data_IF_383647558176
#
_entry.id   IF_383647558176
#
_cell.length_a   1.000
_cell.length_b   1.000
_cell.length_c   1.000
_cell.angle_alpha   90.00
_cell.angle_beta   90.00
_cell.angle_gamma   90.00
#
_symmetry.space_group_name_H-M   'P 1'
#
loop_
_entity.id
_entity.type
_entity.pdbx_description
1 polymer ?
#
# COMPACT_ATOMS: atom_id res chain seq x y z
N UNK A 1 14.08 -14.91 -32.45
CA UNK A 1 13.97 -15.74 -31.12
C UNK A 1 15.09 -15.63 -30.60
N UNK A 2 16.56 -15.83 -30.85
CA UNK A 2 17.53 -15.42 -30.25
C UNK A 2 17.94 -14.24 -29.65
N UNK A 3 17.40 -12.86 -29.79
CA UNK A 3 17.51 -11.76 -29.63
C UNK A 3 16.62 -11.50 -28.16
N UNK A 4 15.30 -11.95 -27.97
CA UNK A 4 14.80 -12.15 -26.89
C UNK A 4 15.35 -13.06 -26.15
N UNK A 5 16.22 -14.16 -26.22
CA UNK A 5 16.49 -14.60 -25.19
C UNK A 5 17.86 -14.13 -24.71
N UNK A 6 18.75 -13.63 -25.62
CA UNK A 6 19.83 -12.58 -25.07
C UNK A 6 19.50 -11.71 -24.06
N UNK A 7 18.11 -10.99 -24.72
CA UNK A 7 17.38 -9.77 -23.79
C UNK A 7 17.49 -10.34 -22.06
N UNK A 8 16.37 -11.33 -22.24
CA UNK A 8 15.86 -12.48 -20.96
C UNK A 8 16.95 -12.16 -20.11
N UNK A 9 18.22 -12.98 -20.80
CA UNK A 9 19.24 -13.48 -19.73
C UNK A 9 20.51 -12.37 -19.20
N UNK A 10 20.49 -10.94 -20.66
CA UNK A 10 20.69 -10.00 -20.13
C UNK A 10 19.76 -8.84 -18.86
N UNK A 11 18.77 -9.13 -18.89
CA UNK A 11 17.79 -8.73 -18.01
C UNK A 11 17.78 -9.17 -16.50
N UNK A 12 18.06 -10.50 -16.50
CA UNK A 12 18.09 -11.98 -15.57
C UNK A 12 18.12 -11.05 -13.95
N UNK A 13 19.31 -10.65 -13.83
CA UNK A 13 19.95 -9.91 -12.63
C UNK A 13 18.94 -8.65 -12.67
N UNK A 14 18.61 -7.43 -13.28
CA UNK A 14 17.50 -6.72 -12.30
C UNK A 14 16.31 -7.67 -12.04
N UNK A 15 16.11 -8.72 -12.99
CA UNK A 15 14.41 -9.23 -12.61
C UNK A 15 14.74 -10.23 -11.31
N UNK A 16 15.68 -10.38 -10.96
CA UNK A 16 16.16 -10.56 -9.86
C UNK A 16 15.62 -10.44 -7.96
N UNK A 17 15.74 -8.86 -8.38
CA UNK A 17 15.28 -7.68 -7.69
C UNK A 17 13.92 -7.96 -6.76
N UNK A 18 13.11 -7.75 -7.61
CA UNK A 18 11.45 -7.88 -6.86
C UNK A 18 11.10 -9.44 -6.04
N UNK A 19 12.24 -10.55 -6.77
CA UNK A 19 12.38 -11.81 -6.07
C UNK A 19 12.99 -11.85 -4.61
N UNK A 20 13.97 -11.16 -4.56
CA UNK A 20 15.16 -10.77 -3.20
C UNK A 20 13.59 -9.75 -2.35
N UNK A 21 13.44 -8.96 -2.82
CA UNK A 21 12.54 -8.08 -2.19
C UNK A 21 11.12 -8.66 -1.01
N UNK A 22 10.52 -9.76 -2.22
CA UNK A 22 9.44 -10.70 -1.76
C UNK A 22 9.76 -11.60 -1.21
N UNK A 23 10.50 -12.42 -1.86
CA UNK A 23 11.22 -13.32 -0.90
C UNK A 23 11.82 -13.40 0.14
N UNK A 24 12.16 -12.13 0.60
CA UNK A 24 13.08 -11.80 1.86
C UNK A 24 12.05 -11.05 2.72
N UNK A 25 10.99 -10.63 2.50
CA UNK A 25 9.63 -9.73 3.43
C UNK A 25 8.44 -11.17 3.59
N UNK A 26 8.48 -12.26 2.61
CA UNK A 26 8.03 -13.47 3.20
C UNK A 26 8.67 -14.26 3.99
N UNK A 27 9.78 -14.49 4.09
CA UNK A 27 10.77 -15.37 4.52
C UNK A 27 11.09 -14.59 6.11
N UNK A 28 10.62 -13.30 6.55
CA UNK A 28 10.58 -13.00 7.43
C UNK A 28 11.62 -12.23 7.75
N UNK A 29 13.02 -12.70 7.12
CA UNK A 29 14.25 -12.06 7.25
C UNK A 29 14.82 -11.10 7.31
N UNK A 30 13.90 -9.96 6.11
CA UNK A 30 13.52 -8.40 6.24
C UNK A 30 12.13 -7.74 6.44
N UNK A 31 12.41 -6.65 7.40
CA UNK A 31 10.89 -5.39 6.81
C UNK A 31 10.59 -4.89 5.46
N UNK A 32 9.72 -4.52 5.02
CA UNK A 32 9.43 -4.06 4.03
C UNK A 32 10.50 -2.47 3.57
N UNK A 33 10.89 -1.69 4.84
CA UNK A 33 12.46 -0.84 5.15
C UNK A 33 13.43 -1.46 4.45
N UNK A 34 13.64 -2.69 5.21
CA UNK A 34 15.14 -3.75 5.24
C UNK A 34 15.25 -3.93 3.70
N UNK A 35 14.07 -4.27 3.34
CA UNK A 35 14.03 -5.30 1.97
C UNK A 35 14.57 -3.53 0.91
N UNK A 36 14.12 -3.08 1.21
CA UNK A 36 14.36 -0.99 0.32
C UNK A 36 15.22 -0.83 0.54
N UNK A 37 16.01 -1.16 1.47
CA UNK A 37 17.76 -0.85 1.35
C UNK A 37 18.39 -2.13 0.75
N UNK A 38 18.19 -3.02 1.09
CA UNK A 38 19.10 -3.99 0.36
C UNK A 38 18.50 -4.29 -1.33
N UNK A 39 17.69 -3.89 -1.54
CA UNK A 39 17.63 -3.45 -2.88
C UNK A 39 18.05 -2.44 -3.40
N UNK A 40 18.10 -1.41 -3.25
CA UNK A 40 19.42 -0.09 -3.21
C UNK A 40 20.60 -0.74 -3.26
N UNK A 41 21.09 -1.21 -2.41
CA UNK A 41 22.73 -2.24 -2.07
C UNK A 41 22.70 -3.15 -3.50
N UNK A 42 21.30 -3.79 -3.75
CA UNK A 42 21.69 -4.60 -4.95
C UNK A 42 21.87 -3.87 -6.49
N UNK A 43 20.99 -3.29 -6.53
CA UNK A 43 21.10 -2.38 -7.64
C UNK A 43 22.38 -1.48 -8.05
N UNK A 44 22.80 -0.89 -6.81
CA UNK A 44 23.97 -0.36 -6.62
C UNK A 44 25.23 -1.44 -7.50
N UNK A 45 25.11 -2.53 -7.06
CA UNK A 45 26.28 -3.67 -7.41
C UNK A 45 25.96 -3.87 -8.88
N UNK A 46 24.51 -4.37 -9.49
CA UNK A 46 24.05 -4.75 -10.74
C UNK A 46 24.88 -3.54 -11.41
N UNK A 47 23.87 -2.14 -11.17
CA UNK A 47 24.41 -1.47 -12.11
C UNK A 47 26.39 -1.21 -12.01
N UNK A 48 27.08 -0.92 -11.01
CA UNK A 48 28.35 -0.67 -11.29
C UNK A 48 29.07 -1.98 -11.88
N UNK A 49 28.88 -3.33 -11.36
CA UNK A 49 29.48 -4.05 -11.78
C UNK A 49 29.66 -5.01 -12.83
N UNK A 50 28.27 -5.09 -13.35
CA UNK A 50 27.51 -6.45 -14.07
C UNK A 50 27.27 -5.57 -15.09
N UNK A 51 26.14 -4.05 -15.39
CA UNK A 51 25.63 -3.72 -16.58
C UNK A 51 26.51 -2.49 -16.88
N UNK A 52 27.35 -2.52 -15.71
CA UNK A 52 28.53 -1.48 -15.87
C UNK A 52 28.02 0.16 -16.61
N UNK A 53 26.89 0.74 -16.42
CA UNK A 53 26.55 1.78 -16.90
C UNK A 53 26.63 2.83 -16.21
N UNK A 54 26.96 2.66 -14.87
CA UNK A 54 27.51 3.74 -13.87
C UNK A 54 28.93 3.56 -13.59
N UNK A 55 29.29 4.93 -12.86
CA UNK A 55 30.88 4.69 -11.86
C UNK A 55 30.65 5.25 -10.86
N UNK A 56 31.71 4.97 -9.68
CA UNK A 56 31.51 5.53 -8.67
C UNK A 56 31.61 7.12 -8.14
N UNK A 57 32.00 7.40 -9.36
CA UNK A 57 32.13 9.13 -9.65
C UNK A 57 30.71 9.69 -9.83
N UNK A 58 29.82 8.86 -10.19
CA UNK A 58 28.05 9.25 -10.32
C UNK A 58 27.49 9.07 -9.04
N UNK A 59 27.82 8.31 -8.53
CA UNK A 59 26.97 8.52 -6.58
C UNK A 59 26.65 9.29 -6.10
N UNK A 60 27.71 10.22 -6.03
CA UNK A 60 27.13 11.22 -5.54
C UNK A 60 25.92 12.20 -5.68
N UNK A 61 26.14 12.40 -6.85
CA UNK A 61 25.24 13.17 -7.88
C UNK A 61 23.81 12.16 -7.97
N UNK A 62 24.13 10.92 -7.73
CA UNK A 62 22.89 9.90 -7.93
C UNK A 62 22.11 9.77 -6.36
N UNK A 63 22.98 10.12 -5.20
CA UNK A 63 21.94 10.11 -4.13
C UNK A 63 21.63 11.90 -3.79
N UNK A 64 22.30 12.74 -4.49
CA UNK A 64 21.74 14.16 -4.14
C UNK A 64 20.55 14.23 -5.27
N UNK A 65 20.08 13.44 -6.26
CA UNK A 65 19.37 13.35 -6.92
C UNK A 65 17.93 12.60 -5.98
N UNK A 66 18.30 11.68 -5.64
CA UNK A 66 17.23 10.63 -4.65
C UNK A 66 17.26 11.72 -3.70
N UNK A 67 17.89 12.07 -2.85
CA UNK A 67 17.82 13.00 -1.81
C UNK A 67 16.79 14.29 -2.43
N UNK A 68 16.94 14.74 -2.95
CA UNK A 68 16.06 15.76 -3.54
C UNK A 68 14.43 15.45 -4.27
N UNK A 69 14.31 14.02 -4.46
CA UNK A 69 13.10 14.01 -5.13
C UNK A 69 12.21 13.12 -3.75
N UNK A 70 12.98 12.56 -2.80
CA UNK A 70 12.27 11.92 -1.63
C UNK A 70 11.77 13.42 -0.45
N UNK A 71 12.81 14.47 -0.02
CA UNK A 71 12.50 15.26 0.18
C UNK A 71 11.43 16.25 -0.06
N UNK A 72 11.35 16.28 -1.47
CA UNK A 72 10.16 17.37 -2.00
C UNK A 72 9.08 16.61 -1.52
N UNK A 73 8.70 14.82 -1.84
CA UNK A 73 8.09 13.71 -1.67
C UNK A 73 7.11 13.69 0.04
N UNK A 74 8.74 13.87 0.43
CA UNK A 74 8.55 14.12 2.48
C UNK A 74 7.88 15.38 2.85
N UNK A 75 8.25 16.33 2.07
CA UNK A 75 7.65 17.86 2.54
C UNK A 75 6.12 17.83 2.30
N UNK A 76 5.41 17.34 1.71
CA UNK A 76 3.96 17.23 1.40
C UNK A 76 3.28 16.04 2.48
N UNK A 77 4.09 15.04 2.47
CA UNK A 77 3.52 13.13 3.33
C UNK A 77 3.80 14.28 4.66
N UNK A 78 5.08 14.98 5.41
CA UNK A 78 4.90 15.90 6.56
C UNK A 78 4.16 16.60 6.79
N UNK A 79 3.37 17.83 5.50
CA UNK A 79 2.17 18.75 5.80
C UNK A 79 0.68 17.97 5.60
N UNK A 80 1.15 17.06 5.93
CA UNK A 80 -0.69 16.08 5.67
C UNK A 80 -0.55 14.99 7.11
N UNK A 81 0.61 14.84 7.28
CA UNK A 81 0.90 14.38 8.92
C UNK A 81 0.13 15.23 9.94
N UNK A 82 0.68 16.91 9.66
CA UNK A 82 -0.33 17.44 10.90
C UNK A 82 -1.78 17.42 10.75
N UNK A 83 -2.42 17.29 9.74
CA UNK A 83 -3.84 17.09 9.17
C UNK A 83 -4.23 15.38 9.88
N UNK A 84 -3.44 14.08 9.76
CA UNK A 84 -3.51 13.07 10.29
C UNK A 84 -3.30 12.74 11.98
N UNK A 85 -2.51 13.62 12.64
CA UNK A 85 -2.87 14.29 13.89
C UNK A 85 -3.82 14.70 13.98
N UNK A 86 -4.22 15.62 13.43
CA UNK A 86 -5.53 16.50 14.37
C UNK A 86 -6.85 15.36 14.05
N UNK A 87 -6.73 14.67 13.18
CA UNK A 87 -8.03 13.82 13.20
C UNK A 87 -7.80 12.81 14.22
N UNK A 88 -6.65 12.01 14.23
CA UNK A 88 -6.20 11.14 15.60
C UNK A 88 -6.67 12.10 16.76
N UNK A 89 -6.67 13.06 16.84
CA UNK A 89 -6.51 13.81 18.10
C UNK A 89 -8.54 14.11 18.85
N UNK A 90 -8.54 14.91 17.50
CA UNK A 90 -10.33 14.38 17.72
C UNK A 90 -11.39 13.64 18.03
N UNK A 91 -10.55 12.16 17.68
CA UNK A 91 -10.96 10.73 18.29
C UNK A 91 -11.65 10.70 16.74
N UNK A 92 -11.60 11.18 15.78
CA UNK A 92 -12.75 10.76 14.46
C UNK A 92 -13.16 9.74 14.38
N UNK A 93 -12.32 8.52 14.09
CA UNK A 93 -12.16 7.06 13.58
C UNK A 93 -13.08 6.56 15.03
N UNK A 94 -12.99 7.13 16.24
CA UNK A 94 -14.03 6.84 17.73
C UNK A 94 -15.67 7.29 17.45
N UNK A 95 -15.33 8.29 16.64
CA UNK A 95 -16.85 8.83 16.16
C UNK A 95 -17.59 8.16 15.23
N UNK A 96 -16.83 7.81 14.11
CA UNK A 96 -16.89 6.52 12.94
C UNK A 96 -17.46 5.55 13.26
N UNK A 97 -16.88 4.39 14.22
CA UNK A 97 -16.80 3.53 14.87
C UNK A 97 -18.37 3.28 15.43
N UNK A 98 -18.55 4.56 16.51
CA UNK A 98 -20.21 4.99 17.09
C UNK A 98 -20.71 4.86 16.04
N UNK A 99 -20.87 5.51 15.13
CA UNK A 99 -21.71 6.01 14.37
C UNK A 99 -22.26 5.09 13.29
N UNK A 100 -21.11 4.07 12.75
CA UNK A 100 -21.28 2.55 12.59
C UNK A 100 -22.26 2.17 13.43
N UNK A 101 -22.20 1.94 14.59
CA UNK A 101 -22.63 1.01 15.66
C UNK A 101 -24.19 1.24 15.87
N UNK A 102 -23.82 2.42 15.74
CA UNK A 102 -25.58 2.76 15.64
C UNK A 102 -26.28 2.77 14.78
N UNK A 103 -26.37 3.27 13.43
CA UNK A 103 -26.71 2.66 12.35
C UNK A 103 -26.95 1.14 11.74
N UNK A 104 -25.65 0.45 12.25
CA UNK A 104 -25.60 -0.88 11.32
C UNK A 104 -25.90 -2.13 12.47
N UNK A 105 -27.35 -2.00 11.63
CA UNK A 105 -28.61 -3.22 12.47
C UNK A 105 -28.12 -4.88 12.02
N UNK A 106 -27.11 -4.96 10.55
CA UNK A 106 -27.56 -5.99 9.86
C UNK A 106 -25.95 -6.28 9.04
N UNK A 107 -25.07 -7.03 8.97
CA UNK A 107 -24.13 -7.72 8.63
C UNK A 107 -23.63 -6.72 7.25
N UNK A 108 -24.41 -7.06 6.13
CA UNK A 108 -24.58 -6.13 5.07
C UNK A 108 -24.08 -4.67 5.29
N UNK A 109 -24.48 -3.86 5.79
CA UNK A 109 -24.63 -2.35 6.37
C UNK A 109 -23.59 -2.01 7.33
N UNK A 110 -23.03 -3.06 8.25
CA UNK A 110 -21.93 -2.92 8.15
C UNK A 110 -20.63 -3.14 7.81
N UNK A 111 -20.67 -3.76 6.85
CA UNK A 111 -18.96 -3.94 6.08
C UNK A 111 -19.26 -2.74 5.00
N UNK A 112 -20.67 -2.28 4.69
CA UNK A 112 -20.49 -0.97 3.51
C UNK A 112 -19.87 0.27 4.07
N UNK A 113 -20.69 0.33 5.58
CA UNK A 113 -20.04 1.74 5.98
C UNK A 113 -18.74 1.36 7.01
N UNK A 114 -18.29 0.27 7.03
CA UNK A 114 -16.78 -0.08 7.49
C UNK A 114 -16.21 0.14 6.02
N UNK A 115 -16.30 -0.06 4.72
CA UNK A 115 -15.14 -0.12 3.74
C UNK A 115 -15.31 1.57 3.42
N UNK A 116 -16.54 2.15 3.65
CA UNK A 116 -17.03 3.93 3.52
C UNK A 116 -15.98 4.68 4.55
N UNK A 117 -15.96 3.94 6.02
CA UNK A 117 -14.96 4.54 7.03
C UNK A 117 -13.55 4.60 6.89
N UNK A 118 -13.25 3.39 6.23
CA UNK A 118 -11.64 3.36 6.11
C UNK A 118 -11.56 4.14 4.88
N UNK A 119 -12.15 4.27 3.73
CA UNK A 119 -11.77 4.76 2.58
C UNK A 119 -11.22 6.36 3.17
N UNK A 120 -12.54 6.84 3.88
CA UNK A 120 -12.37 8.20 4.18
C UNK A 120 -11.08 8.28 5.60
N UNK A 121 -10.92 7.62 6.44
CA UNK A 121 -9.89 7.97 7.06
C UNK A 121 -8.55 7.84 6.40
N UNK A 122 -8.79 7.02 4.99
CA UNK A 122 -7.34 6.37 4.88
C UNK A 122 -6.97 7.34 3.63
N UNK A 123 -7.66 8.23 3.56
CA UNK A 123 -7.24 9.13 2.45
C UNK A 123 -6.42 10.22 3.49
N UNK A 124 -6.73 10.49 4.20
CA UNK A 124 -5.80 11.77 5.30
C UNK A 124 -4.84 11.24 6.34
N UNK A 125 -4.82 9.79 6.60
CA UNK A 125 -4.04 9.10 7.55
C UNK A 125 -3.03 7.93 6.99
N UNK A 126 -2.09 7.84 7.35
CA UNK A 126 -1.23 6.93 5.85
C UNK A 126 -1.72 5.29 6.77
N UNK A 127 -1.58 4.64 5.85
CA UNK A 127 -2.20 3.12 6.19
C UNK A 127 -2.07 2.31 7.65
N UNK A 128 -0.41 2.44 7.74
CA UNK A 128 -0.01 1.66 8.98
C UNK A 128 -0.47 2.62 10.22
N UNK A 129 -1.27 3.73 10.42
CA UNK A 129 -1.58 4.55 11.90
C UNK A 129 -2.88 4.29 11.71
N UNK A 130 -3.11 4.34 10.92
CA UNK A 130 -5.24 4.09 10.26
C UNK A 130 -5.09 2.59 10.59
N UNK A 131 -4.81 1.60 10.88
CA UNK A 131 -4.61 -0.03 10.21
C UNK A 131 -4.59 0.29 12.17
N UNK A 132 -3.98 0.53 12.82
CA UNK A 132 -3.78 0.01 14.13
C UNK A 132 -4.58 1.10 15.16
N UNK A 133 -4.97 2.13 14.81
CA UNK A 133 -6.22 2.76 14.94
C UNK A 133 -7.30 2.09 14.69
N UNK A 134 -7.77 1.79 13.88
CA UNK A 134 -9.23 1.41 13.54
C UNK A 134 -9.34 -0.06 13.54
N UNK A 135 -8.85 -1.02 13.70
CA UNK A 135 -8.83 -2.45 13.87
C UNK A 135 -9.61 -2.49 15.09
N UNK A 136 -9.16 -1.66 16.20
CA UNK A 136 -9.40 -2.07 17.78
C UNK A 136 -11.18 -1.38 18.10
N UNK A 137 -11.38 -0.77 17.38
CA UNK A 137 -12.53 0.03 17.03
C UNK A 137 -13.28 -0.47 16.69
N UNK A 138 -13.01 -1.33 15.29
CA UNK A 138 -14.13 -2.31 14.68
C UNK A 138 -14.02 -3.55 14.76
N UNK A 139 -13.35 -4.02 15.56
CA UNK A 139 -13.03 -5.21 16.20
C UNK A 139 -14.52 -5.98 16.85
N UNK A 140 -14.74 -5.42 17.80
CA UNK A 140 -15.99 -5.35 18.51
C UNK A 140 -17.21 -5.59 17.73
N UNK A 141 -17.55 -4.70 16.61
CA UNK A 141 -18.63 -5.04 16.09
C UNK A 141 -18.51 -5.81 15.09
N UNK A 142 -17.18 -6.51 14.51
CA UNK A 142 -16.65 -7.69 13.67
C UNK A 142 -17.02 -9.05 13.95
N UNK A 143 -17.09 -9.05 15.38
CA UNK A 143 -17.36 -9.93 16.17
C UNK A 143 -18.95 -10.33 16.88
N UNK A 144 -19.79 -8.70 16.59
CA UNK A 144 -21.19 -9.05 17.07
C UNK A 144 -21.85 -9.38 16.11
N UNK A 145 -21.08 -9.24 14.43
CA UNK A 145 -22.03 -9.71 13.06
C UNK A 145 -20.94 -11.03 12.79
N UNK A 146 -20.43 -11.90 13.56
CA UNK A 146 -19.60 -12.87 13.35
C UNK A 146 -19.20 -13.04 12.02
N UNK A 147 -18.21 -12.33 11.60
CA UNK A 147 -17.07 -11.44 10.72
C UNK A 147 -15.84 -12.51 11.08
N UNK A 148 -15.39 -13.13 9.98
CA UNK A 148 -14.33 -13.81 10.12
C UNK A 148 -13.39 -12.70 10.61
N UNK A 149 -11.96 -12.72 10.90
CA UNK A 149 -11.36 -12.21 11.65
C UNK A 149 -10.26 -11.67 10.60
N UNK A 150 -9.81 -12.67 9.57
CA UNK A 150 -8.55 -12.68 8.79
C UNK A 150 -10.32 -12.04 7.27
N UNK A 151 -10.99 -12.23 7.12
CA UNK A 151 -11.56 -11.75 6.37
C UNK A 151 -11.37 -9.98 7.03
N UNK A 152 -12.22 -9.77 8.09
CA UNK A 152 -11.73 -8.44 8.02
C UNK A 152 -10.38 -8.00 8.13
N UNK A 153 -9.60 -8.35 8.22
CA UNK A 153 -8.17 -8.18 7.72
C UNK A 153 -8.22 -7.71 7.23
N UNK A 154 -8.27 -8.95 5.63
CA UNK A 154 -8.05 -8.46 3.97
C UNK A 154 -8.78 -7.28 3.87
N UNK A 155 -10.23 -7.27 4.07
CA UNK A 155 -10.91 -5.30 3.90
C UNK A 155 -10.14 -4.02 4.48
N UNK A 156 -9.71 -4.67 5.65
CA UNK A 156 -9.31 -3.66 6.25
C UNK A 156 -7.72 -2.70 5.69
N UNK A 157 -6.75 -4.29 5.34
CA UNK A 157 -5.79 -4.01 4.30
C UNK A 157 -6.23 -3.29 2.91
N UNK A 158 -6.94 -4.02 2.68
CA UNK A 158 -7.42 -3.81 0.78
C UNK A 158 -7.94 -2.07 0.93
N UNK A 159 -8.82 -1.63 1.84
CA UNK A 159 -9.01 -0.36 1.82
C UNK A 159 -8.03 0.49 1.66
N UNK A 160 -7.13 0.39 3.05
CA UNK A 160 -5.93 1.25 3.31
C UNK A 160 -5.14 1.56 2.01
N UNK A 161 -5.00 0.45 1.56
CA UNK A 161 -4.37 0.32 0.22
C UNK A 161 -4.68 1.21 -0.95
N UNK A 162 -6.13 1.00 -0.83
CA UNK A 162 -6.11 1.75 -2.32
C UNK A 162 -6.11 3.63 -1.71
N UNK A 163 -6.17 4.29 -0.77
CA UNK A 163 -5.83 5.50 -0.20
C UNK A 163 -4.64 5.55 -0.63
N UNK A 164 -3.51 4.81 -0.35
CA UNK A 164 -1.79 4.96 -1.25
C UNK A 164 -2.17 5.86 -2.59
N UNK A 165 -2.76 5.87 -3.37
CA UNK A 165 -3.04 6.61 -4.71
C UNK A 165 -4.29 7.01 -5.23
N UNK A 166 -5.69 7.30 -3.72
CA UNK A 166 -6.69 8.13 -4.01
C UNK A 166 -6.33 9.34 -3.98
N UNK A 167 -6.93 10.61 -4.44
CA UNK A 167 -6.67 12.13 -4.22
C UNK A 167 -7.15 11.97 -3.29
N UNK A 168 -7.33 13.24 -2.34
CA UNK A 168 -6.19 14.40 -2.71
C UNK A 168 -4.63 14.07 -1.70
N UNK A 169 -4.41 12.82 -1.17
CA UNK A 169 -3.32 12.97 -0.32
C UNK A 169 -2.25 11.44 -0.88
N UNK A 170 -2.79 10.68 -1.87
CA UNK A 170 -2.03 9.51 -2.12
C UNK A 170 -0.71 9.51 -2.14
N UNK A 171 -0.24 9.34 -0.92
CA UNK A 171 1.24 9.06 -0.69
C UNK A 171 2.22 9.00 -2.16
N UNK A 172 2.09 7.27 -2.34
CA UNK A 172 2.47 6.92 -3.57
C UNK A 172 2.38 7.64 -5.15
N UNK A 173 0.99 8.15 -4.83
CA UNK A 173 0.55 8.97 -5.93
C UNK A 173 1.40 10.68 -6.29
N UNK A 174 1.92 11.24 -4.88
CA UNK A 174 2.86 11.73 -5.19
C UNK A 174 3.98 11.81 -5.47
N UNK A 175 4.71 10.50 -4.99
CA UNK A 175 5.68 10.13 -5.52
C UNK A 175 5.76 9.88 -6.84
N UNK A 176 4.57 9.20 -7.32
CA UNK A 176 4.74 8.82 -9.04
C UNK A 176 4.69 10.49 -10.05
N UNK A 177 4.01 11.23 -8.82
CA UNK A 177 3.90 12.63 -9.72
C UNK A 177 5.16 13.31 -10.04
N UNK A 178 5.80 13.06 -8.81
CA UNK A 178 7.00 13.56 -8.97
C UNK A 178 7.94 12.84 -9.63
N UNK A 179 8.19 11.31 -10.05
CA UNK A 179 9.30 10.67 -10.53
C UNK A 179 8.84 10.93 -12.30
N UNK A 180 7.33 11.42 -12.53
CA UNK A 180 6.81 11.46 -13.90
C UNK A 180 7.36 12.71 -14.52
N UNK A 181 7.42 13.43 -13.49
CA UNK A 181 7.65 14.70 -13.64
C UNK A 181 5.72 15.95 -14.10
N UNK A 182 5.07 14.98 -13.68
CA UNK A 182 3.36 15.84 -13.94
C UNK A 182 3.10 15.79 -12.83
N UNK A 183 1.26 16.72 -13.09
CA UNK A 183 0.43 16.61 -12.07
C UNK A 183 -0.15 15.53 -11.34
N UNK A 184 -0.67 15.62 -10.44
CA UNK A 184 -1.35 14.54 -9.35
C UNK A 184 -2.16 14.58 -10.54
N UNK A 185 -3.37 15.54 -11.12
CA UNK A 185 -4.55 15.35 -11.63
C UNK A 185 -4.69 14.82 -12.99
N UNK A 186 -3.13 15.02 -13.23
CA UNK A 186 -2.72 14.45 -14.56
C UNK A 186 -3.00 12.90 -14.62
N UNK A 187 -2.12 12.40 -14.00
CA UNK A 187 -1.73 10.80 -13.58
C UNK A 187 -3.02 10.63 -12.71
N UNK A 188 -4.02 10.81 -11.94
CA UNK A 188 -5.17 10.47 -11.32
C UNK A 188 -6.33 10.43 -12.62
N UNK A 189 -6.45 11.04 -14.35
CA UNK A 189 -7.18 11.35 -15.29
C UNK A 189 -6.37 9.83 -15.36
N UNK A 190 -5.81 9.60 -15.69
CA UNK A 190 -5.21 7.96 -16.73
C UNK A 190 -5.44 6.97 -15.63
N UNK A 191 -5.08 7.10 -13.99
CA UNK A 191 -6.01 5.72 -13.27
C UNK A 191 -6.81 5.59 -12.83
N UNK A 192 -7.84 6.39 -13.66
CA UNK A 192 -9.29 6.37 -12.76
C UNK A 192 -9.57 4.95 -13.12
N UNK A 193 -9.54 4.27 -14.31
CA UNK A 193 -9.77 2.99 -15.07
C UNK A 193 -9.40 1.67 -13.61
N UNK A 194 -8.29 1.97 -13.47
CA UNK A 194 -7.12 1.37 -12.50
C UNK A 194 -8.40 1.64 -11.17
N UNK A 195 -8.50 2.70 -10.67
CA UNK A 195 -9.19 3.04 -9.37
C UNK A 195 -10.59 2.29 -9.72
N UNK A 196 -10.48 2.30 -10.70
CA UNK A 196 -12.44 1.65 -10.34
C UNK A 196 -12.11 0.12 -10.38
N UNK A 197 -11.02 -0.40 -10.78
CA UNK A 197 -11.16 -1.84 -10.82
C UNK A 197 -10.89 -2.17 -9.14
N UNK A 198 -10.15 -1.36 -9.06
CA UNK A 198 -9.48 -1.85 -7.30
C UNK A 198 -10.68 -1.70 -6.28
N UNK A 199 -11.75 -0.43 -6.14
CA UNK A 199 -13.05 -0.38 -5.76
C UNK A 199 -13.72 -1.62 -6.03
N UNK A 200 -14.02 -1.84 -7.34
CA UNK A 200 -14.54 -2.70 -7.24
C UNK A 200 -14.02 -4.47 -7.06
N UNK A 201 -12.61 -4.61 -6.70
CA UNK A 201 -11.70 -5.73 -5.76
C UNK A 201 -12.59 -5.64 -4.66
N UNK A 202 -12.75 -4.52 -4.39
CA UNK A 202 -12.67 -4.32 -2.62
C UNK A 202 -14.17 -4.47 -2.22
N UNK A 203 -15.38 -4.49 -2.83
CA UNK A 203 -16.27 -4.65 -3.02
C UNK A 203 -16.30 -6.48 -3.41
N UNK A 204 -15.94 -6.55 -3.57
CA UNK A 204 -15.95 -8.41 -4.09
C UNK A 204 -15.76 -9.06 -3.69
N UNK A 205 -14.09 -8.76 -2.36
CA UNK A 205 -14.01 -9.22 -1.52
C UNK A 205 -14.37 -8.99 0.13
N UNK A 206 -15.03 -8.15 -0.01
CA UNK A 206 -16.31 -7.44 0.67
C UNK A 206 -17.43 -8.26 1.07
N UNK A 207 -17.73 -8.66 -0.31
CA UNK A 207 -19.16 -9.48 -0.14
C UNK A 207 -19.59 -10.66 -0.36
N UNK A 208 -17.93 -11.37 -1.03
CA UNK A 208 -17.81 -12.57 -0.85
C UNK A 208 -16.45 -13.13 -0.33
N UNK A 209 -16.62 -13.77 0.86
CA UNK A 209 -15.86 -13.64 1.81
C UNK A 209 -14.86 -15.17 1.32
N UNK A 210 -15.51 -15.97 0.50
CA UNK A 210 -14.71 -17.31 -0.07
C UNK A 210 -13.57 -16.26 -0.93
N UNK A 211 -13.38 -15.73 -1.48
CA UNK A 211 -12.35 -15.07 -2.28
C UNK A 211 -10.93 -14.38 -1.26
N UNK A 212 -11.41 -14.42 -0.20
CA UNK A 212 -10.28 -14.02 0.85
C UNK A 212 -9.94 -15.15 1.93
N UNK A 213 -11.13 -16.54 2.05
CA UNK A 213 -10.82 -17.21 3.43
C UNK A 213 -10.19 -18.74 2.58
N UNK A 214 -10.20 -18.62 0.87
CA UNK A 214 -10.19 -19.60 0.51
C UNK A 214 -8.39 -20.28 0.68
N UNK A 215 -7.90 -18.90 0.46
CA UNK A 215 -6.10 -19.42 0.33
C UNK A 215 -5.64 -19.78 1.59
N UNK A 216 -6.36 -18.70 2.72
CA UNK A 216 -5.79 -18.98 4.09
C UNK A 216 -6.16 -20.30 4.71
N UNK A 217 -7.49 -21.04 4.07
CA UNK A 217 -8.15 -21.99 4.55
C UNK A 217 -7.20 -23.24 4.17
N UNK A 218 -6.84 -23.18 2.82
CA UNK A 218 -5.97 -24.30 2.24
C UNK A 218 -4.45 -24.10 2.14
N UNK A 219 -3.58 -22.86 2.72
CA UNK A 219 -2.65 -22.81 3.61
C UNK A 219 -2.50 -23.66 5.08
N UNK A 220 -3.35 -22.98 5.80
CA UNK A 220 -3.91 -23.74 7.02
C UNK A 220 -3.98 -25.03 7.23
N UNK A 221 -4.18 -25.82 6.23
CA UNK A 221 -4.46 -27.45 6.07
C UNK A 221 -3.70 -28.26 5.66
N UNK A 222 -2.50 -27.28 5.38
CA UNK A 222 -1.03 -28.09 4.66
C UNK A 222 -0.35 -28.25 6.45
N UNK A 223 -0.28 -27.66 7.63
CA UNK A 223 0.46 -27.94 8.84
C UNK A 223 -0.49 -28.91 9.67
#
# INVERSE_FOLDING_TARGET
>A
MGAIWRAGVSAGPALLMPVFIIGGIWSGYFTPTEAAAVAVVYGLIVSLFLYRDMSYKDIPNLLLKAFMTSATVMLVIGATGALAWLITAEGVAQQMANWVSSVAHVKWVFLLMLNVALVLLSIFIEPLPALLMAAPLFLPLALAFKIDLVHMGVIMTANLAIALYTPPVGGTLFVAARLAKTSIGEITRHLWIMMAATFSVVILITYVPALTSWLPRMIATWG
#
